data_IF_424055985103
#
_entry.id   IF_424055985103
#
_cell.length_a   1.000
_cell.length_b   1.000
_cell.length_c   1.000
_cell.angle_alpha   90.00
_cell.angle_beta   90.00
_cell.angle_gamma   90.00
#
_symmetry.space_group_name_H-M   'P 1'
#
loop_
_entity.id
_entity.type
_entity.pdbx_description
1 polymer ?
#
# COMPACT_ATOMS: atom_id res chain seq x y z
N UNK A 1 2.17 25.35 23.62
CA UNK A 1 1.88 26.01 22.34
C UNK A 1 0.55 25.78 22.25
N UNK A 2 -0.50 26.66 21.50
CA UNK A 2 -1.74 26.37 21.82
C UNK A 2 -1.83 25.49 20.85
N UNK A 3 -1.86 24.95 19.81
CA UNK A 3 -2.09 23.34 19.35
C UNK A 3 -2.13 22.42 20.12
N UNK A 4 -0.70 22.14 21.00
CA UNK A 4 -0.56 21.43 22.19
C UNK A 4 -1.55 21.17 23.26
N UNK A 5 -2.09 22.18 23.48
CA UNK A 5 -3.43 22.56 24.31
C UNK A 5 -4.53 21.61 23.76
N UNK A 6 -5.22 22.34 22.30
CA UNK A 6 -5.95 21.77 21.43
C UNK A 6 -5.82 20.64 21.46
N UNK A 7 -4.69 19.53 21.07
CA UNK A 7 -4.61 18.39 21.32
C UNK A 7 -4.60 17.56 22.25
N UNK A 8 -4.18 17.89 23.60
CA UNK A 8 -4.61 17.38 24.65
C UNK A 8 -5.72 17.24 25.16
N UNK A 9 -6.60 18.23 24.74
CA UNK A 9 -8.22 19.26 25.12
C UNK A 9 -9.01 18.03 24.23
N UNK A 10 -8.03 17.71 23.09
CA UNK A 10 -9.29 17.05 21.66
C UNK A 10 -9.49 15.41 22.18
N UNK A 11 -7.89 14.96 23.16
CA UNK A 11 -7.54 13.54 23.29
C UNK A 11 -8.44 13.09 24.58
N UNK A 12 -8.51 14.49 25.10
CA UNK A 12 -9.21 14.25 26.72
C UNK A 12 -10.98 13.97 25.96
N UNK A 13 -11.30 14.90 25.31
CA UNK A 13 -12.21 14.69 24.74
C UNK A 13 -12.94 13.34 24.20
N UNK A 14 -12.06 12.78 23.14
CA UNK A 14 -11.73 11.79 22.87
C UNK A 14 -11.75 9.78 23.68
N UNK A 15 -11.32 10.17 24.53
CA UNK A 15 -10.86 9.54 24.96
C UNK A 15 -11.50 9.32 26.75
N UNK A 16 -12.42 10.55 27.06
CA UNK A 16 -12.70 10.57 28.54
C UNK A 16 -14.41 9.83 28.29
N UNK A 17 -14.42 8.47 29.44
CA UNK A 17 -15.34 7.98 29.01
C UNK A 17 -17.01 8.55 29.51
N UNK A 18 -16.98 9.26 30.07
CA UNK A 18 -17.82 10.53 30.13
C UNK A 18 -18.61 11.17 29.44
N UNK A 19 -18.30 11.30 28.47
CA UNK A 19 -18.22 12.08 26.87
C UNK A 19 -18.37 11.53 26.11
N UNK A 20 -19.97 12.04 25.59
CA UNK A 20 -20.57 11.76 24.51
C UNK A 20 -19.90 11.86 23.18
N UNK A 21 -18.90 12.62 22.80
CA UNK A 21 -18.10 11.80 21.76
C UNK A 21 -17.71 10.66 22.20
N UNK A 22 -16.95 10.22 23.16
CA UNK A 22 -16.44 8.93 22.84
C UNK A 22 -17.73 7.80 23.08
N UNK A 23 -18.78 7.99 22.73
CA UNK A 23 -19.78 7.22 22.54
C UNK A 23 -19.91 7.31 20.72
N UNK A 24 -19.92 8.42 20.14
CA UNK A 24 -19.73 8.79 18.71
C UNK A 24 -18.74 8.23 18.02
N UNK A 25 -17.47 8.28 18.61
CA UNK A 25 -15.88 7.50 17.98
C UNK A 25 -16.14 6.39 18.52
N UNK A 26 -16.93 5.17 19.25
CA UNK A 26 -16.90 4.32 19.19
C UNK A 26 -17.70 3.50 18.32
N UNK A 27 -18.56 4.05 17.91
CA UNK A 27 -19.24 3.88 16.95
C UNK A 27 -18.64 3.79 15.20
N UNK A 28 -17.37 5.04 15.74
CA UNK A 28 -16.38 4.92 14.77
C UNK A 28 -16.02 3.52 14.47
N UNK A 29 -14.88 2.94 15.43
CA UNK A 29 -14.24 1.94 15.65
C UNK A 29 -14.58 0.89 15.61
N UNK A 30 -16.29 0.94 16.04
CA UNK A 30 -17.36 -0.69 15.68
C UNK A 30 -17.50 -0.72 14.01
N UNK A 31 -17.22 0.57 13.36
CA UNK A 31 -17.96 0.36 11.51
C UNK A 31 -16.38 -0.40 11.09
N UNK A 32 -15.62 0.85 11.41
CA UNK A 32 -14.00 0.40 11.35
C UNK A 32 -13.65 -1.53 11.57
N UNK A 33 -13.77 -1.55 12.07
CA UNK A 33 -13.79 -3.33 12.49
C UNK A 33 -14.70 -3.97 11.84
N UNK A 34 -15.41 -3.57 11.61
CA UNK A 34 -16.87 -4.75 10.98
C UNK A 34 -16.31 -4.58 9.42
N UNK A 35 -16.03 -3.40 8.58
CA UNK A 35 -15.79 -3.03 7.29
C UNK A 35 -14.26 -4.20 7.13
N UNK A 36 -13.58 -4.00 8.09
CA UNK A 36 -11.80 -4.75 8.03
C UNK A 36 -12.77 -6.21 7.95
N UNK A 37 -13.38 -7.13 8.57
CA UNK A 37 -14.30 -8.33 9.12
C UNK A 37 -14.81 -8.48 7.44
N UNK A 38 -15.95 -7.61 7.30
CA UNK A 38 -16.32 -8.30 6.03
C UNK A 38 -15.10 -8.17 4.63
N UNK A 39 -13.83 -6.88 4.90
CA UNK A 39 -13.01 -7.76 3.85
C UNK A 39 -12.67 -8.80 3.43
N UNK A 40 -12.35 -9.44 4.91
CA UNK A 40 -11.46 -10.67 5.08
C UNK A 40 -12.42 -11.85 4.96
N UNK A 41 -13.72 -11.60 5.25
CA UNK A 41 -15.26 -12.70 4.70
C UNK A 41 -15.28 -12.77 3.23
N UNK A 42 -14.84 -11.26 2.83
CA UNK A 42 -15.16 -11.50 1.02
C UNK A 42 -14.04 -12.05 0.10
N UNK A 43 -12.98 -11.69 1.00
CA UNK A 43 -11.47 -12.33 0.34
C UNK A 43 -11.26 -13.77 0.66
N UNK A 44 -12.27 -14.33 1.91
CA UNK A 44 -12.50 -15.53 1.92
C UNK A 44 -13.20 -16.74 0.87
N UNK A 45 -14.51 -15.28 0.47
CA UNK A 45 -15.23 -16.49 -0.14
C UNK A 45 -15.27 -16.35 -1.44
N UNK A 46 -14.06 -15.44 -2.16
CA UNK A 46 -13.90 -15.21 -3.53
C UNK A 46 -12.92 -16.36 -3.71
N UNK A 47 -11.59 -16.45 -2.58
CA UNK A 47 -10.95 -17.63 -2.75
C UNK A 47 -11.40 -19.43 -2.80
N UNK A 48 -12.42 -19.30 -1.91
CA UNK A 48 -13.69 -20.48 -1.47
C UNK A 48 -14.10 -20.77 -2.92
N UNK A 49 -14.44 -19.94 -3.66
CA UNK A 49 -15.30 -19.80 -5.25
C UNK A 49 -14.08 -20.06 -6.27
N UNK A 50 -13.16 -19.41 -6.62
CA UNK A 50 -12.14 -20.08 -7.24
C UNK A 50 -11.44 -21.18 -6.50
N UNK A 51 -11.26 -22.09 -5.47
CA UNK A 51 -11.05 -23.10 -5.32
C UNK A 51 -11.79 -24.17 -5.90
N UNK A 52 -13.17 -23.94 -5.75
CA UNK A 52 -14.27 -24.70 -6.13
C UNK A 52 -14.21 -25.43 -7.53
N UNK A 53 -14.03 -23.88 -8.59
CA UNK A 53 -13.63 -24.04 -9.83
C UNK A 53 -12.73 -24.77 -10.74
N UNK A 54 -11.53 -24.33 -9.66
CA UNK A 54 -10.28 -25.19 -9.96
C UNK A 54 -10.23 -26.41 -9.94
N UNK A 55 -10.70 -26.81 -8.32
CA UNK A 55 -11.35 -28.26 -8.17
C UNK A 55 -11.84 -28.85 -9.79
N UNK A 56 -13.07 -28.43 -10.05
CA UNK A 56 -13.98 -29.17 -11.29
C UNK A 56 -12.94 -29.18 -12.46
N UNK A 57 -12.07 -28.21 -12.82
CA UNK A 57 -10.99 -28.15 -13.75
C UNK A 57 -10.59 -29.47 -13.78
N UNK A 58 -9.17 -29.55 -12.38
CA UNK A 58 -8.48 -30.38 -11.88
C UNK A 58 -9.34 -31.98 -12.00
N UNK A 59 -10.53 -32.31 -11.65
CA UNK A 59 -11.53 -33.09 -12.22
C UNK A 59 -11.21 -33.73 -13.80
N UNK A 60 -11.66 -32.30 -14.48
CA UNK A 60 -11.91 -32.77 -15.91
C UNK A 60 -10.71 -33.15 -16.60
N UNK A 61 -9.44 -32.69 -16.02
CA UNK A 61 -8.23 -32.56 -16.80
C UNK A 61 -7.85 -34.13 -16.27
N UNK A 62 -7.87 -34.43 -15.08
CA UNK A 62 -7.83 -36.01 -14.45
C UNK A 62 -8.54 -36.68 -15.59
N UNK A 63 -9.57 -36.71 -15.83
CA UNK A 63 -10.90 -37.54 -16.55
C UNK A 63 -10.19 -37.77 -17.66
N UNK A 64 -9.85 -36.33 -18.57
CA UNK A 64 -9.13 -36.53 -19.72
C UNK A 64 -7.78 -37.55 -19.63
N UNK A 65 -6.99 -38.21 -19.11
CA UNK A 65 -5.89 -38.78 -19.29
C UNK A 65 -5.73 -39.80 -19.74
N UNK A 66 -6.73 -41.23 -19.44
CA UNK A 66 -6.84 -42.21 -19.54
C UNK A 66 -8.19 -43.06 -20.48
N UNK A 67 -8.55 -42.32 -21.20
CA UNK A 67 -9.95 -42.84 -21.37
C UNK A 67 -9.85 -43.02 -23.19
N UNK A 68 -10.70 -44.16 -23.70
CA UNK A 68 -10.71 -43.98 -24.92
C UNK A 68 -12.26 -43.12 -25.04
N UNK A 69 -12.48 -42.52 -26.43
CA UNK A 69 -13.70 -41.38 -26.25
C UNK A 69 -15.06 -42.75 -27.18
N UNK A 70 -15.34 -42.69 -26.03
CA UNK A 70 -17.10 -43.65 -26.17
C UNK A 70 -18.05 -42.57 -25.88
N UNK A 71 -18.97 -42.79 -26.53
CA UNK A 71 -20.21 -41.64 -26.61
C UNK A 71 -20.89 -41.03 -25.41
N UNK A 72 -20.81 -42.07 -24.48
CA UNK A 72 -21.09 -41.78 -23.35
C UNK A 72 -19.91 -41.20 -22.16
N UNK A 73 -18.94 -41.44 -22.72
CA UNK A 73 -17.86 -40.27 -22.32
C UNK A 73 -17.82 -39.13 -22.29
N UNK A 74 -17.87 -38.75 -23.86
CA UNK A 74 -18.49 -37.90 -24.53
C UNK A 74 -18.74 -36.83 -23.68
N UNK A 75 -20.45 -37.55 -24.09
CA UNK A 75 -21.32 -36.43 -23.17
C UNK A 75 -20.92 -36.25 -21.56
N UNK A 76 -20.56 -36.95 -20.68
CA UNK A 76 -20.25 -37.05 -19.30
C UNK A 76 -19.26 -35.95 -19.21
N UNK A 77 -18.02 -35.02 -19.97
CA UNK A 77 -17.13 -34.30 -20.61
C UNK A 77 -17.77 -33.28 -20.99
N UNK A 78 -18.91 -33.15 -22.23
CA UNK A 78 -19.69 -31.90 -21.92
C UNK A 78 -20.41 -31.04 -20.64
N UNK A 79 -20.92 -32.01 -20.34
CA UNK A 79 -22.03 -31.68 -18.82
C UNK A 79 -20.91 -31.48 -18.14
N UNK A 80 -19.59 -31.78 -17.51
CA UNK A 80 -18.39 -31.17 -16.89
C UNK A 80 -17.78 -29.77 -17.44
N UNK A 81 -17.52 -30.07 -18.56
CA UNK A 81 -17.44 -28.79 -18.90
C UNK A 81 -18.52 -26.98 -19.07
N UNK A 82 -19.71 -27.74 -19.24
CA UNK A 82 -20.79 -26.87 -18.68
C UNK A 82 -21.15 -26.49 -17.74
N UNK A 83 -20.58 -27.38 -16.87
CA UNK A 83 -20.96 -27.32 -15.17
C UNK A 83 -19.63 -25.76 -15.04
N UNK A 84 -18.86 -26.07 -15.94
CA UNK A 84 -17.19 -25.06 -15.05
C UNK A 84 -17.44 -23.97 -16.14
N UNK A 85 -18.27 -23.91 -16.98
CA UNK A 85 -18.38 -22.57 -17.58
C UNK A 85 -19.16 -21.96 -16.85
N UNK A 86 -20.79 -22.80 -16.02
CA UNK A 86 -22.10 -22.12 -15.22
C UNK A 86 -21.03 -21.45 -14.35
N UNK A 87 -20.19 -22.01 -13.96
CA UNK A 87 -19.25 -21.78 -11.92
C UNK A 87 -18.90 -20.61 -12.76
N UNK A 88 -17.79 -20.59 -13.61
CA UNK A 88 -16.98 -19.28 -14.40
C UNK A 88 -18.01 -18.34 -14.38
N UNK A 89 -19.00 -18.13 -15.47
CA UNK A 89 -20.14 -17.02 -15.70
C UNK A 89 -21.15 -16.51 -15.01
N UNK A 90 -21.43 -17.29 -13.72
CA UNK A 90 -21.61 -17.00 -11.97
C UNK A 90 -21.11 -16.09 -11.09
N UNK A 91 -19.94 -16.78 -11.54
CA UNK A 91 -18.75 -16.35 -10.74
C UNK A 91 -18.82 -14.89 -11.02
N UNK A 92 -18.33 -14.52 -12.19
CA UNK A 92 -18.04 -13.60 -13.31
C UNK A 92 -19.49 -12.46 -13.22
N UNK A 93 -20.55 -13.02 -13.00
CA UNK A 93 -21.98 -12.41 -12.92
C UNK A 93 -21.82 -11.82 -11.37
N UNK A 94 -21.96 -12.52 -10.67
CA UNK A 94 -22.30 -11.98 -8.95
C UNK A 94 -20.44 -10.75 -8.66
N UNK A 95 -19.53 -11.23 -9.56
CA UNK A 95 -18.32 -9.87 -8.80
C UNK A 95 -18.97 -9.23 -9.55
N UNK A 96 -19.00 -8.93 -10.46
CA UNK A 96 -20.07 -7.90 -11.40
C UNK A 96 -21.05 -7.09 -10.66
N UNK A 97 -21.88 -7.74 -10.25
CA UNK A 97 -23.03 -7.05 -9.11
C UNK A 97 -22.14 -6.65 -8.15
N UNK A 98 -21.29 -7.17 -7.47
CA UNK A 98 -20.76 -6.12 -6.03
C UNK A 98 -19.92 -5.12 -6.51
N UNK A 99 -19.02 -5.41 -7.84
CA UNK A 99 -18.28 -4.55 -8.20
C UNK A 99 -19.19 -3.04 -8.61
N UNK A 100 -20.67 -3.35 -9.40
CA UNK A 100 -21.31 -2.09 -9.56
C UNK A 100 -21.77 -1.59 -8.13
N UNK A 101 -22.32 -2.49 -7.40
CA UNK A 101 -22.98 -1.95 -5.98
C UNK A 101 -22.26 -1.37 -5.31
N UNK A 102 -20.86 -1.61 -5.18
CA UNK A 102 -19.71 -0.66 -4.59
C UNK A 102 -19.27 0.68 -5.17
N UNK A 103 -19.79 0.74 -6.44
CA UNK A 103 -19.12 1.79 -7.05
C UNK A 103 -20.20 2.80 -6.79
N UNK A 104 -22.02 2.27 -6.98
CA UNK A 104 -23.14 3.05 -6.44
C UNK A 104 -22.39 3.65 -4.72
N UNK A 105 -21.80 2.73 -4.11
CA UNK A 105 -21.93 3.35 -3.17
C UNK A 105 -20.77 4.46 -2.69
N UNK A 106 -19.78 3.91 -3.44
CA UNK A 106 -18.73 4.82 -3.28
C UNK A 106 -18.94 6.17 -3.77
N UNK A 107 -20.09 6.24 -4.75
CA UNK A 107 -20.57 7.67 -5.03
C UNK A 107 -21.19 8.14 -4.22
N UNK A 108 -22.45 7.27 -3.48
CA UNK A 108 -22.54 8.04 -2.28
C UNK A 108 -21.93 8.67 -1.34
N UNK A 109 -21.16 8.02 -0.59
CA UNK A 109 -20.33 8.33 0.02
C UNK A 109 -19.41 9.41 0.13
N UNK A 110 -19.02 9.58 -1.34
CA UNK A 110 -18.14 11.08 -2.08
C UNK A 110 -19.11 11.72 -1.89
N UNK A 111 -20.10 12.00 -2.91
CA UNK A 111 -21.10 13.03 -2.59
C UNK A 111 -21.69 13.27 -1.05
N UNK A 112 -21.89 12.63 -0.17
CA UNK A 112 -21.97 12.65 1.07
C UNK A 112 -21.17 13.66 2.01
N UNK A 113 -19.51 13.21 1.53
CA UNK A 113 -18.53 13.56 2.27
C UNK A 113 -18.14 14.97 1.42
N UNK A 114 -18.56 15.14 -0.12
CA UNK A 114 -19.24 16.44 -0.28
C UNK A 114 -20.05 17.68 0.40
N UNK A 115 -20.77 16.92 0.78
CA UNK A 115 -21.77 18.28 1.55
C UNK A 115 -21.72 18.23 2.71
N UNK A 116 -20.87 17.27 3.52
CA UNK A 116 -20.31 17.43 4.70
C UNK A 116 -18.81 18.23 4.58
N UNK A 117 -17.64 18.44 3.71
CA UNK A 117 -17.09 19.04 3.37
C UNK A 117 -17.47 20.91 3.23
N UNK A 118 -18.66 20.91 2.33
CA UNK A 118 -19.19 22.33 1.98
C UNK A 118 -19.72 22.44 4.05
N UNK A 119 -20.73 21.90 4.36
CA UNK A 119 -21.05 22.00 5.40
C UNK A 119 -19.86 22.50 7.07
N UNK A 120 -18.47 21.90 6.73
CA UNK A 120 -16.99 21.81 7.43
C UNK A 120 -16.97 23.77 7.23
N UNK A 121 -16.65 23.80 5.63
CA UNK A 121 -16.18 25.13 5.17
C UNK A 121 -17.51 26.31 5.55
N UNK A 122 -18.90 25.45 5.20
CA UNK A 122 -19.58 27.12 6.26
C UNK A 122 -19.32 27.22 7.50
N UNK A 123 -18.76 26.03 8.72
CA UNK A 123 -18.85 26.48 9.70
C UNK A 123 -17.66 27.21 9.87
N UNK A 124 -16.69 26.93 9.37
CA UNK A 124 -15.25 27.56 9.24
C UNK A 124 -15.76 29.45 8.63
N UNK A 125 -16.15 29.30 7.80
CA UNK A 125 -16.57 31.08 7.30
C UNK A 125 -17.35 31.30 8.36
N UNK A 126 -18.69 30.67 9.30
CA UNK A 126 -19.25 31.74 9.86
C UNK A 126 -19.95 30.61 11.06
N UNK A 127 -19.39 30.46 12.41
CA UNK A 127 -20.52 29.90 13.55
C UNK A 127 -21.50 30.71 14.12
N UNK A 128 -22.05 31.14 13.11
CA UNK A 128 -23.21 32.18 13.09
C UNK A 128 -24.83 31.30 12.99
N UNK A 129 -25.12 30.91 11.68
CA UNK A 129 -25.86 30.40 10.91
C UNK A 129 -26.25 28.52 11.47
N UNK A 130 -25.59 28.05 12.15
CA UNK A 130 -25.91 26.30 12.45
C UNK A 130 -26.61 26.56 13.84
N UNK A 131 -26.54 27.55 14.78
CA UNK A 131 -27.57 27.60 15.81
C UNK A 131 -29.08 28.15 15.51
N UNK A 132 -29.51 28.85 14.23
CA UNK A 132 -30.73 29.23 13.78
C UNK A 132 -31.49 28.52 13.63
N UNK A 133 -31.02 26.87 13.44
CA UNK A 133 -32.24 25.25 13.01
C UNK A 133 -32.29 25.15 13.84
N UNK A 134 -31.86 25.32 15.36
CA UNK A 134 -33.06 24.68 16.92
C UNK A 134 -33.34 25.96 17.55
N UNK A 135 -33.89 26.79 17.34
CA UNK A 135 -34.45 27.57 18.12
C UNK A 135 -36.07 27.94 17.39
N UNK A 136 -36.90 27.19 17.92
CA UNK A 136 -38.37 28.10 17.77
C UNK A 136 -38.70 29.34 18.09
N UNK A 137 -39.50 30.43 18.24
CA UNK A 137 -39.67 32.07 17.90
C UNK A 137 -39.59 32.19 19.92
N UNK A 138 -39.10 32.53 19.90
CA UNK A 138 -39.23 33.12 21.48
C UNK A 138 -38.56 34.63 21.26
N UNK A 139 -38.90 35.55 21.48
CA UNK A 139 -38.83 36.96 21.56
C UNK A 139 -37.68 37.56 22.20
N UNK A 140 -37.09 38.69 21.61
CA UNK A 140 -36.13 39.40 22.51
C UNK A 140 -34.72 38.95 22.56
N UNK A 141 -34.10 39.45 21.34
CA UNK A 141 -32.30 39.87 20.81
C UNK A 141 -31.71 40.55 21.91
N UNK A 142 -31.11 40.07 22.58
CA UNK A 142 -30.02 40.66 23.48
C UNK A 142 -28.86 40.27 23.07
N UNK A 143 -28.00 41.14 21.98
CA UNK A 143 -26.72 41.21 21.25
C UNK A 143 -25.77 40.27 22.16
N UNK A 144 -25.79 38.77 21.55
CA UNK A 144 -24.83 38.26 22.69
C UNK A 144 -22.82 38.89 22.71
N UNK A 145 -22.26 39.48 23.76
CA UNK A 145 -20.84 39.65 23.77
C UNK A 145 -19.88 39.18 22.85
N UNK A 146 -20.32 37.42 22.77
CA UNK A 146 -19.04 36.55 22.11
C UNK A 146 -19.19 36.86 20.51
N UNK A 147 -20.35 37.75 19.74
CA UNK A 147 -20.40 38.05 18.75
C UNK A 147 -19.24 39.28 18.48
N UNK A 148 -18.70 40.21 19.41
CA UNK A 148 -17.92 41.27 19.27
C UNK A 148 -16.87 41.10 18.75
N UNK A 149 -15.92 39.90 19.01
CA UNK A 149 -14.49 39.54 19.07
C UNK A 149 -14.32 38.88 17.40
N UNK A 150 -15.15 38.91 16.67
CA UNK A 150 -14.75 38.43 15.38
C UNK A 150 -15.46 39.22 14.24
N UNK A 151 -15.95 40.24 14.43
CA UNK A 151 -16.23 41.79 13.46
C UNK A 151 -15.01 42.77 13.45
N UNK A 152 -14.43 43.50 12.36
CA UNK A 152 -13.71 44.57 12.81
C UNK A 152 -14.23 45.51 13.95
N UNK A 153 -13.55 46.32 14.44
CA UNK A 153 -13.54 47.21 15.22
C UNK A 153 -14.64 48.16 14.84
N UNK A 154 -14.73 48.49 13.68
CA UNK A 154 -14.92 49.89 13.01
C UNK A 154 -16.69 49.12 12.80
N UNK A 155 -17.20 48.21 12.59
CA UNK A 155 -18.56 47.42 12.40
C UNK A 155 -19.07 47.36 13.83
N UNK A 156 -18.44 46.86 14.63
CA UNK A 156 -19.00 47.45 16.16
C UNK A 156 -19.04 48.81 16.31
N UNK A 157 -18.62 49.12 16.35
CA UNK A 157 -19.01 51.01 16.63
C UNK A 157 -19.86 51.44 16.24
N UNK A 158 -19.76 51.46 15.07
CA UNK A 158 -21.32 51.60 14.02
C UNK A 158 -22.68 50.46 14.74
N UNK A 159 -22.53 49.29 15.05
CA UNK A 159 -23.27 48.76 15.71
C UNK A 159 -24.13 49.69 17.20
N UNK A 160 -23.21 49.71 18.08
CA UNK A 160 -22.98 50.61 19.45
C UNK A 160 -23.44 51.59 19.28
N UNK A 161 -22.92 52.53 17.87
CA UNK A 161 -23.55 54.20 17.37
C UNK A 161 -25.06 53.72 17.15
N UNK A 162 -25.78 52.87 16.30
CA UNK A 162 -27.02 52.85 15.91
C UNK A 162 -27.89 52.68 17.33
N UNK A 163 -27.68 51.87 18.24
CA UNK A 163 -28.03 51.12 19.15
C UNK A 163 -27.72 52.56 20.51
N UNK A 164 -27.47 53.63 20.48
CA UNK A 164 -27.28 54.44 21.55
C UNK A 164 -28.34 55.53 20.85
N UNK A 165 -28.12 55.47 19.61
CA UNK A 165 -28.64 56.86 19.08
C UNK A 165 -29.94 56.64 18.18
N UNK A 166 -31.25 56.09 18.46
CA UNK A 166 -32.34 55.69 18.16
C UNK A 166 -32.63 54.70 16.98
N UNK A 167 -31.21 53.94 16.24
CA UNK A 167 -31.21 53.10 15.36
C UNK A 167 -30.71 54.02 13.86
N UNK A 168 -31.71 53.56 12.78
CA UNK A 168 -30.59 53.96 11.34
C UNK A 168 -31.54 55.18 10.79
N UNK A 169 -32.77 55.31 11.73
CA UNK A 169 -33.04 57.03 11.81
C UNK A 169 -32.54 58.19 12.76
N UNK A 170 -32.05 57.66 13.77
CA UNK A 170 -31.62 58.67 14.61
C UNK A 170 -32.99 58.96 15.48
N UNK A 171 -33.77 57.80 15.78
CA UNK A 171 -34.67 57.92 16.28
C UNK A 171 -36.10 59.08 15.66
N UNK A 172 -35.56 59.66 14.81
CA UNK A 172 -37.14 60.15 14.01
C UNK A 172 -37.50 59.22 13.27
N UNK A 173 -39.00 59.20 12.87
CA UNK A 173 -40.01 58.25 12.24
C UNK A 173 -39.57 57.90 10.57
N UNK A 174 -40.16 57.28 9.88
CA UNK A 174 -39.60 57.71 8.17
C UNK A 174 -39.92 59.01 7.15
N UNK A 175 -40.86 59.17 7.56
CA UNK A 175 -41.55 60.54 7.30
C UNK A 175 -40.27 61.64 7.49
N UNK A 176 -40.10 62.88 8.66
CA UNK A 176 -39.69 63.00 8.55
C UNK A 176 -38.08 62.99 8.08
N UNK A 177 -37.29 61.65 9.06
CA UNK A 177 -36.00 61.71 8.32
C UNK A 177 -35.77 61.53 6.61
N UNK A 178 -36.72 61.31 5.87
CA UNK A 178 -36.55 60.99 4.64
C UNK A 178 -36.73 62.96 3.70
N UNK A 179 -37.61 63.55 4.69
CA UNK A 179 -37.89 64.75 4.18
C UNK A 179 -36.51 65.53 4.62
N UNK A 180 -36.09 65.32 5.56
CA UNK A 180 -34.82 66.00 6.33
C UNK A 180 -34.19 65.49 5.26
N UNK A 181 -33.32 64.07 4.47
CA UNK A 181 -32.79 64.08 3.90
C UNK A 181 -33.00 64.61 2.17
N UNK A 182 -33.89 64.88 1.79
CA UNK A 182 -34.35 65.53 0.70
C UNK A 182 -33.27 67.15 1.03
N UNK A 183 -34.25 67.63 1.81
CA UNK A 183 -33.77 69.05 2.16
C UNK A 183 -31.87 69.30 2.34
N UNK A 184 -31.85 68.37 2.79
CA UNK A 184 -30.06 68.46 3.05
C UNK A 184 -29.46 68.34 1.73
N UNK A 185 -30.12 67.15 1.06
CA UNK A 185 -29.70 66.95 -0.04
C UNK A 185 -29.70 67.66 -1.30
N UNK A 186 -30.67 68.66 -1.38
CA UNK A 186 -30.61 69.84 -1.72
C UNK A 186 -30.04 70.89 -1.57
N UNK A 187 -29.72 71.35 -0.41
CA UNK A 187 -28.85 72.45 -0.27
C UNK A 187 -26.75 71.97 0.10
N UNK A 188 -27.24 70.17 0.01
CA UNK A 188 -25.53 70.11 -0.01
C UNK A 188 -25.15 70.53 1.25
N UNK A 189 -25.77 70.74 2.57
CA UNK A 189 -25.21 70.81 3.71
C UNK A 189 -24.84 72.14 4.12
N UNK A 190 -25.33 73.48 3.24
CA UNK A 190 -25.73 74.79 3.38
C UNK A 190 -26.46 75.05 4.53
N UNK A 191 -26.44 76.35 5.26
CA UNK A 191 -26.55 76.89 6.36
C UNK A 191 -28.08 77.28 6.17
N UNK A 192 -28.37 78.02 4.87
CA UNK A 192 -30.09 78.26 4.34
C UNK A 192 -30.53 77.06 4.47
N UNK A 193 -30.54 75.86 4.55
CA UNK A 193 -31.75 74.68 4.89
C UNK A 193 -33.09 74.77 6.37
N UNK A 194 -32.27 75.22 7.09
CA UNK A 194 -32.75 75.57 8.11
C UNK A 194 -34.18 76.25 8.36
N UNK A 195 -34.26 77.08 7.14
CA UNK A 195 -35.69 77.37 7.17
C UNK A 195 -37.13 76.96 6.24
N UNK A 196 -36.28 76.24 5.15
CA UNK A 196 -37.05 75.34 4.28
C UNK A 196 -37.04 74.26 5.36
N UNK A 197 -36.45 73.14 6.33
CA UNK A 197 -36.49 71.76 7.09
C UNK A 197 -37.98 72.59 8.13
N UNK A 198 -37.31 73.61 8.61
CA UNK A 198 -38.59 74.53 9.59
C UNK A 198 -40.06 74.09 8.87
N UNK A 199 -40.29 74.17 7.50
CA UNK A 199 -41.50 74.56 7.23
C UNK A 199 -42.01 73.23 6.41
N UNK A 200 -41.36 72.14 6.54
CA UNK A 200 -41.50 71.07 5.85
C UNK A 200 -41.94 69.71 7.45
N UNK A 201 -41.10 69.80 8.28
CA UNK A 201 -41.01 69.35 9.26
C UNK A 201 -41.69 69.78 10.46
N UNK A 202 -43.36 69.91 10.21
CA UNK A 202 -44.05 71.06 11.10
C UNK A 202 -44.19 69.91 12.57
N UNK A 203 -43.73 70.17 13.34
CA UNK A 203 -43.38 69.95 15.01
C UNK A 203 -42.14 69.16 15.32
N UNK A 204 -40.97 69.98 14.66
CA UNK A 204 -40.11 69.90 15.16
C UNK A 204 -39.44 71.36 15.43
N UNK A 205 -38.12 71.03 16.26
CA UNK A 205 -37.56 73.03 16.47
C UNK A 205 -36.47 72.63 16.03
N UNK A 206 -35.84 73.54 15.13
CA UNK A 206 -34.97 73.85 14.78
C UNK A 206 -33.62 73.74 15.43
N UNK A 207 -33.44 73.13 17.03
CA UNK A 207 -32.73 72.11 17.40
C UNK A 207 -32.76 70.75 17.47
N UNK A 208 -33.72 70.37 17.16
CA UNK A 208 -34.12 69.40 17.18
C UNK A 208 -33.21 68.90 15.32
N UNK A 209 -33.54 69.37 14.68
CA UNK A 209 -33.09 69.59 13.37
C UNK A 209 -31.64 69.82 13.20
N UNK A 210 -31.00 70.48 13.82
CA UNK A 210 -29.70 70.74 14.47
C UNK A 210 -28.78 69.63 15.03
N UNK A 211 -29.45 68.97 15.79
CA UNK A 211 -29.16 67.88 16.47
C UNK A 211 -29.08 66.14 15.83
N UNK A 212 -30.39 66.23 14.74
CA UNK A 212 -30.38 65.26 13.95
C UNK A 212 -29.50 65.56 12.50
N UNK A 213 -28.73 66.57 12.10
CA UNK A 213 -27.65 66.56 11.25
C UNK A 213 -26.30 66.68 11.82
N UNK A 214 -26.14 66.90 12.76
CA UNK A 214 -24.95 66.37 13.77
C UNK A 214 -24.88 64.66 13.60
N UNK A 215 -25.74 64.09 14.02
CA UNK A 215 -26.22 62.83 13.94
C UNK A 215 -26.02 62.40 12.91
N UNK A 216 -26.53 62.71 11.31
CA UNK A 216 -26.35 62.21 10.04
C UNK A 216 -25.05 62.62 9.92
N UNK A 217 -24.08 63.54 9.94
CA UNK A 217 -22.95 63.64 10.03
C UNK A 217 -22.09 62.31 10.70
N UNK A 218 -22.43 62.07 11.68
CA UNK A 218 -21.34 60.95 12.48
C UNK A 218 -21.51 59.63 12.29
N UNK A 219 -23.68 59.56 11.65
CA UNK A 219 -23.71 58.20 10.87
C UNK A 219 -23.52 58.37 9.56
N UNK A 220 -23.12 58.98 8.54
CA UNK A 220 -22.15 58.86 7.44
C UNK A 220 -20.77 58.59 7.81
N UNK A 221 -19.76 59.13 8.62
CA UNK A 221 -18.49 58.61 8.61
C UNK A 221 -18.73 57.06 9.38
N UNK A 222 -19.16 57.14 10.12
CA UNK A 222 -18.98 55.47 11.04
C UNK A 222 -19.54 54.85 10.05
N UNK A 223 -20.42 54.41 8.86
CA UNK A 223 -20.96 54.05 7.95
C UNK A 223 -19.85 53.72 7.12
N UNK A 224 -19.59 54.85 6.25
CA UNK A 224 -18.18 54.74 6.05
C UNK A 224 -17.14 54.19 6.14
N UNK A 225 -16.80 54.08 7.25
CA UNK A 225 -15.83 53.29 8.05
C UNK A 225 -15.91 51.94 8.03
N UNK A 226 -17.06 51.31 8.61
CA UNK A 226 -17.76 49.93 8.55
C UNK A 226 -17.41 49.54 7.39
N UNK A 227 -17.96 50.26 6.19
CA UNK A 227 -17.77 49.82 4.49
C UNK A 227 -16.77 49.37 4.02
N UNK A 228 -15.55 50.43 4.59
CA UNK A 228 -14.27 50.15 4.16
C UNK A 228 -13.64 49.03 4.92
N UNK A 229 -14.13 49.00 5.96
CA UNK A 229 -12.98 47.60 7.07
C UNK A 229 -13.73 46.48 6.65
N UNK A 230 -15.38 46.51 6.26
CA UNK A 230 -15.69 44.96 5.65
C UNK A 230 -14.94 44.77 4.33
N UNK A 231 -14.60 45.85 3.57
CA UNK A 231 -14.02 45.61 2.60
C UNK A 231 -12.67 45.06 2.60
N UNK A 232 -11.65 45.71 3.50
CA UNK A 232 -10.29 45.42 3.78
C UNK A 232 -10.13 43.93 4.59
N UNK A 233 -11.45 43.51 5.14
CA UNK A 233 -11.53 42.07 5.51
C UNK A 233 -11.81 40.95 4.95
N UNK A 234 -12.45 41.75 3.95
CA UNK A 234 -12.54 40.65 2.85
C UNK A 234 -11.56 40.18 1.91
N UNK A 235 -10.51 41.58 1.86
CA UNK A 235 -9.22 41.40 0.85
C UNK A 235 -8.54 40.28 1.76
N UNK A 236 -8.58 40.55 2.90
CA UNK A 236 -7.31 39.88 3.65
C UNK A 236 -7.88 38.53 3.78
N UNK A 237 -9.10 38.02 3.78
CA UNK A 237 -9.55 36.77 3.73
C UNK A 237 -9.48 35.84 3.09
N UNK A 238 -9.51 36.86 1.91
CA UNK A 238 -8.89 36.36 0.08
C UNK A 238 -7.72 36.14 -0.13
N UNK A 239 -6.75 37.20 0.09
CA UNK A 239 -5.34 36.74 0.05
C UNK A 239 -5.25 35.44 0.94
N UNK A 240 -5.40 35.52 2.19
CA UNK A 240 -5.07 34.09 3.38
C UNK A 240 -5.50 32.85 2.60
N UNK A 241 -6.74 32.98 2.10
CA UNK A 241 -7.33 31.50 1.27
C UNK A 241 -5.89 30.91 0.24
N UNK A 242 -5.76 32.18 -0.32
CA UNK A 242 -4.87 32.02 -1.82
C UNK A 242 -3.36 31.82 -1.47
N UNK A 243 -2.89 32.05 -0.17
CA UNK A 243 -1.94 32.03 0.52
C UNK A 243 -1.84 30.48 1.19
N UNK A 244 -2.68 29.81 1.65
CA UNK A 244 -2.89 28.54 1.88
C UNK A 244 -3.50 27.40 0.99
N UNK A 245 -3.83 27.86 -0.37
CA UNK A 245 -3.97 27.41 -1.56
C UNK A 245 -2.58 27.25 -1.89
N UNK A 246 -1.61 27.66 -2.19
CA UNK A 246 -0.31 28.19 -2.62
C UNK A 246 0.54 27.16 -1.81
N UNK A 247 0.70 27.26 -0.70
CA UNK A 247 0.71 26.26 0.33
C UNK A 247 0.84 24.79 0.44
N UNK A 248 -0.19 24.57 0.18
CA UNK A 248 -0.57 23.21 -0.08
C UNK A 248 -0.13 22.75 -1.28
N UNK A 249 -0.13 23.63 -2.11
CA UNK A 249 -0.01 22.95 -3.42
C UNK A 249 1.63 22.68 -3.34
N UNK A 250 2.70 23.41 -2.87
CA UNK A 250 3.96 23.34 -2.60
C UNK A 250 4.27 21.86 -1.64
N UNK A 251 3.12 21.37 -0.79
CA UNK A 251 3.40 20.50 0.11
C UNK A 251 3.44 19.43 -1.07
N UNK A 252 2.37 19.45 -1.46
CA UNK A 252 1.52 18.27 -2.22
C UNK A 252 2.88 17.93 -3.41
N UNK A 253 3.31 18.62 -3.84
CA UNK A 253 5.09 18.55 -4.90
C UNK A 253 5.54 18.18 -4.37
N UNK A 254 6.25 18.90 -2.60
CA UNK A 254 7.16 18.18 -2.24
C UNK A 254 6.81 16.63 -2.16
N UNK A 255 5.95 16.09 -1.60
CA UNK A 255 5.26 14.81 -1.01
C UNK A 255 5.50 14.10 -2.42
N UNK A 256 4.52 14.59 -3.62
CA UNK A 256 5.10 13.48 -5.03
C UNK A 256 6.50 13.17 -5.26
N UNK A 257 7.09 14.30 -5.35
CA UNK A 257 8.78 14.17 -5.34
C UNK A 257 9.49 13.30 -4.33
N UNK A 258 9.34 12.99 -3.22
CA UNK A 258 9.61 12.61 -1.97
C UNK A 258 9.05 10.71 -2.32
N UNK A 259 7.85 10.68 -3.00
CA UNK A 259 7.48 9.58 -3.35
C UNK A 259 8.05 8.78 -4.93
N UNK A 260 8.18 9.95 -5.97
CA UNK A 260 9.36 9.40 -6.44
C UNK A 260 10.45 8.80 -6.61
N UNK A 261 10.93 9.52 -5.72
CA UNK A 261 12.57 9.05 -5.38
C UNK A 261 12.41 8.05 -4.89
N UNK A 262 11.58 7.42 -3.55
CA UNK A 262 11.70 6.43 -2.85
C UNK A 262 11.61 5.55 -3.71
N UNK A 263 10.33 5.58 -5.02
CA UNK A 263 10.25 4.27 -6.12
C UNK A 263 11.06 4.07 -6.59
N UNK A 264 11.96 4.97 -6.88
CA UNK A 264 13.25 4.94 -7.82
C UNK A 264 14.16 4.36 -6.89
N UNK A 265 14.47 4.30 -5.97
CA UNK A 265 15.66 4.09 -5.03
C UNK A 265 15.29 2.45 -4.90
N UNK A 266 13.78 2.29 -4.24
CA UNK A 266 13.82 0.75 -4.37
C UNK A 266 13.89 0.20 -5.83
N UNK A 267 13.59 0.42 -6.83
CA UNK A 267 13.65 -0.50 -8.19
C UNK A 267 15.12 -0.32 -8.20
N UNK A 268 15.84 0.82 -8.29
CA UNK A 268 17.42 0.68 -8.27
C UNK A 268 17.98 -0.42 -7.47
N UNK A 269 17.27 -0.80 -5.66
CA UNK A 269 17.58 -2.30 -4.95
C UNK A 269 17.57 -3.22 -5.25
N UNK A 270 16.10 -3.30 -6.13
CA UNK A 270 16.04 -4.51 -6.55
C UNK A 270 16.89 -5.50 -7.82
N UNK A 271 17.12 -4.55 -8.28
CA UNK A 271 17.39 -4.54 -9.78
C UNK A 271 19.10 -4.74 -9.21
N UNK A 272 19.73 -3.92 -8.60
CA UNK A 272 21.20 -4.96 -7.63
C UNK A 272 20.60 -6.10 -6.95
N UNK A 273 20.20 -6.29 -6.16
CA UNK A 273 19.72 -7.40 -5.80
C UNK A 273 19.30 -8.94 -6.79
N UNK A 274 18.99 -8.62 -8.20
CA UNK A 274 18.42 -9.25 -9.36
C UNK A 274 20.02 -9.68 -9.91
N UNK A 275 20.77 -8.64 -10.13
CA UNK A 275 22.02 -9.10 -10.64
C UNK A 275 23.41 -9.74 -9.70
N UNK A 276 22.93 -9.46 -8.54
CA UNK A 276 24.12 -10.03 -7.22
C UNK A 276 23.06 -12.24 -7.50
N UNK A 277 21.71 -11.84 -7.38
CA UNK A 277 21.20 -13.38 -7.79
C UNK A 277 21.84 -14.16 -8.73
N UNK A 278 21.62 -13.56 -10.14
CA UNK A 278 22.31 -14.01 -11.18
C UNK A 278 24.01 -14.76 -11.41
N UNK A 279 24.33 -13.52 -10.91
CA UNK A 279 25.68 -13.84 -10.64
C UNK A 279 25.91 -15.18 -9.53
N UNK A 280 25.20 -15.39 -8.33
CA UNK A 280 25.36 -16.42 -7.68
C UNK A 280 25.14 -17.79 -8.45
N UNK A 281 24.25 -17.68 -9.35
CA UNK A 281 23.81 -18.68 -10.39
C UNK A 281 25.06 -19.41 -11.09
N UNK A 282 25.38 -18.21 -11.68
CA UNK A 282 26.25 -18.49 -12.46
C UNK A 282 27.35 -19.32 -12.26
N UNK A 283 27.99 -18.60 -10.98
CA UNK A 283 29.61 -19.32 -10.27
C UNK A 283 28.84 -20.70 -9.61
N UNK A 284 27.87 -20.94 -8.96
CA UNK A 284 27.61 -21.94 -8.13
C UNK A 284 27.02 -23.28 -9.95
N UNK A 285 26.65 -22.51 -11.12
CA UNK A 285 26.86 -23.82 -12.11
C UNK A 285 28.59 -23.77 -12.43
N UNK A 286 28.92 -22.84 -12.45
CA UNK A 286 30.63 -23.62 -12.56
C UNK A 286 30.97 -23.98 -12.10
N UNK A 287 31.20 -24.03 -10.36
CA UNK A 287 31.49 -24.97 -9.35
C UNK A 287 30.98 -26.22 -9.53
N UNK A 288 29.11 -26.70 -9.74
CA UNK A 288 28.56 -27.79 -10.74
C UNK A 288 29.54 -28.36 -11.41
N UNK A 289 29.82 -27.69 -12.64
CA UNK A 289 30.72 -28.22 -14.02
C UNK A 289 32.15 -28.81 -13.52
N UNK A 290 32.92 -28.18 -12.31
CA UNK A 290 33.92 -28.47 -12.11
C UNK A 290 34.03 -29.82 -10.73
N UNK A 291 33.13 -29.49 -10.07
CA UNK A 291 32.85 -30.51 -9.50
C UNK A 291 32.36 -32.21 -9.70
N UNK A 292 31.70 -31.73 -11.39
CA UNK A 292 31.22 -32.83 -11.67
C UNK A 292 32.71 -33.55 -12.67
N UNK A 293 33.38 -32.54 -13.15
CA UNK A 293 34.73 -33.05 -14.10
C UNK A 293 35.33 -33.57 -12.77
N UNK A 294 35.61 -33.22 -11.40
CA UNK A 294 36.53 -33.83 -10.57
C UNK A 294 36.22 -35.40 -10.15
N UNK A 295 34.51 -35.60 -10.21
CA UNK A 295 34.63 -36.80 -10.12
C UNK A 295 34.34 -37.55 -11.02
N UNK A 296 34.00 -37.20 -12.29
CA UNK A 296 34.48 -38.05 -13.01
C UNK A 296 36.25 -38.30 -13.24
N UNK A 297 37.00 -37.76 -13.51
CA UNK A 297 38.30 -37.99 -13.05
C UNK A 297 38.67 -38.75 -11.90
N UNK A 298 38.06 -38.57 -11.07
CA UNK A 298 38.45 -39.48 -10.01
C UNK A 298 37.97 -41.12 -9.77
N UNK A 299 36.80 -41.05 -10.87
CA UNK A 299 36.26 -42.57 -10.88
C UNK A 299 37.18 -43.10 -12.18
N UNK A 300 37.90 -42.40 -12.94
CA UNK A 300 38.53 -42.78 -14.31
C UNK A 300 39.99 -43.44 -13.33
N UNK A 301 40.73 -42.28 -12.46
CA UNK A 301 41.90 -42.86 -11.69
C UNK A 301 41.39 -44.34 -10.76
N UNK A 302 40.80 -43.87 -10.37
CA UNK A 302 39.82 -45.83 -9.58
C UNK A 302 40.01 -46.66 -10.31
N UNK A 303 39.30 -46.81 -11.58
CA UNK A 303 39.21 -47.56 -12.55
C UNK A 303 40.38 -47.98 -13.15
N UNK A 304 42.01 -47.28 -13.75
CA UNK A 304 43.02 -47.40 -13.88
C UNK A 304 43.77 -48.44 -12.73
N UNK A 305 43.36 -47.46 -11.69
CA UNK A 305 44.47 -48.57 -10.47
C UNK A 305 44.06 -49.27 -10.09
N UNK A 306 42.60 -49.86 -10.32
CA UNK A 306 41.96 -51.22 -10.63
C UNK A 306 43.01 -52.04 -11.18
N UNK A 307 42.92 -51.50 -12.75
CA UNK A 307 43.26 -52.70 -13.86
C UNK A 307 45.02 -52.80 -13.69
N UNK A 308 45.43 -51.66 -13.45
CA UNK A 308 46.59 -51.77 -13.27
C UNK A 308 47.30 -53.04 -12.07
N UNK A 309 46.50 -52.76 -10.79
CA UNK A 309 46.71 -53.52 -9.93
C UNK A 309 46.24 -55.42 -10.20
N UNK A 310 45.37 -55.11 -11.25
CA UNK A 310 44.81 -56.87 -11.97
C UNK A 310 46.07 -57.12 -12.72
N UNK A 311 46.35 -56.13 -13.81
CA UNK A 311 47.53 -56.29 -14.49
C UNK A 311 48.71 -56.81 -13.70
N UNK A 312 49.20 -56.26 -12.60
CA UNK A 312 50.41 -56.81 -11.51
C UNK A 312 50.01 -57.89 -11.09
N UNK A 313 48.89 -57.89 -10.26
CA UNK A 313 48.21 -59.44 -10.40
C UNK A 313 48.56 -60.85 -11.34
N UNK A 314 47.85 -60.43 -12.50
CA UNK A 314 48.69 -61.34 -13.49
C UNK A 314 49.91 -61.62 -14.03
N UNK A 315 50.31 -60.51 -13.96
CA UNK A 315 52.12 -60.81 -14.20
C UNK A 315 52.62 -61.62 -12.93
N UNK A 316 52.29 -61.41 -11.65
CA UNK A 316 52.97 -61.74 -10.93
C UNK A 316 52.57 -63.45 -11.02
N UNK A 317 51.13 -63.84 -10.95
CA UNK A 317 51.12 -64.88 -11.37
C UNK A 317 51.58 -65.72 -12.62
N UNK A 318 51.78 -65.06 -13.23
CA UNK A 318 52.59 -65.74 -14.78
C UNK A 318 54.02 -66.24 -14.48
N UNK A 319 54.15 -65.46 -13.48
CA UNK A 319 55.86 -65.28 -13.07
C UNK A 319 55.94 -66.73 -12.03
N UNK A 320 55.00 -66.84 -10.78
CA UNK A 320 55.00 -67.98 -10.45
C UNK A 320 54.66 -68.98 -10.81
N UNK A 321 53.80 -68.94 -12.32
CA UNK A 321 53.33 -70.45 -12.77
C UNK A 321 55.01 -70.93 -13.81
N UNK A 322 55.62 -69.74 -14.29
CA UNK A 322 57.09 -70.17 -14.84
C UNK A 322 57.85 -70.64 -14.18
N UNK A 323 58.04 -69.81 -13.04
CA UNK A 323 59.11 -70.38 -12.16
C UNK A 323 58.58 -72.06 -11.61
N UNK A 324 57.53 -72.38 -11.53
CA UNK A 324 57.08 -73.53 -10.98
C UNK A 324 57.51 -74.67 -11.96
N UNK A 325 57.19 -74.11 -13.55
CA UNK A 325 57.58 -74.69 -14.57
C UNK A 325 58.82 -75.50 -14.64
N UNK A 326 59.72 -74.41 -14.80
CA UNK A 326 61.32 -74.33 -14.61
C UNK A 326 61.04 -75.60 -13.48
N UNK A 327 60.94 -75.01 -11.80
CA UNK A 327 61.38 -76.44 -11.58
C UNK A 327 60.99 -77.84 -11.40
N UNK A 328 59.64 -78.00 -12.18
CA UNK A 328 59.50 -79.48 -12.65
C UNK A 328 60.22 -80.13 -13.67
N UNK A 329 60.41 -78.96 -14.80
CA UNK A 329 62.06 -79.40 -15.35
C UNK A 329 62.71 -79.59 -14.97
N UNK A 330 63.25 -78.86 -13.97
CA UNK A 330 64.49 -79.20 -13.47
C UNK A 330 64.36 -80.36 -12.61
N UNK A 331 63.88 -81.14 -11.89
CA UNK A 331 63.69 -82.04 -11.28
C UNK A 331 63.22 -83.29 -12.24
N UNK A 332 62.35 -83.36 -13.31
CA UNK A 332 62.13 -84.04 -14.64
C UNK A 332 63.68 -84.70 -14.87
N UNK A 333 64.63 -83.58 -15.45
CA UNK A 333 65.95 -83.82 -15.82
C UNK A 333 66.89 -84.28 -14.96
N UNK A 334 66.13 -84.12 -13.47
CA UNK A 334 67.33 -84.78 -12.60
C UNK A 334 67.11 -86.45 -12.61
N UNK A 335 65.58 -86.51 -12.81
CA UNK A 335 65.05 -88.11 -12.57
C UNK A 335 65.43 -88.67 -14.16
N UNK A 336 65.66 -88.04 -15.36
CA UNK A 336 65.93 -88.77 -16.27
C UNK A 336 67.35 -88.97 -15.94
N UNK A 337 68.17 -88.09 -16.16
CA UNK A 337 69.79 -88.36 -15.43
C UNK A 337 69.91 -89.40 -14.69
N UNK A 338 69.03 -89.39 -13.51
CA UNK A 338 69.72 -90.47 -12.48
C UNK A 338 69.06 -92.00 -12.87
N UNK A 339 67.89 -91.99 -13.76
CA UNK A 339 67.80 -92.89 -14.13
C UNK A 339 68.94 -93.71 -15.32
N UNK A 340 69.22 -92.60 -16.01
CA UNK A 340 70.50 -92.73 -16.80
C UNK A 340 71.56 -93.26 -16.63
N UNK A 341 72.18 -93.09 -15.03
CA UNK A 341 72.94 -93.31 -14.12
C UNK A 341 72.86 -94.82 -13.90
N UNK A 342 71.52 -94.94 -13.26
CA UNK A 342 71.47 -96.67 -13.07
C UNK A 342 71.25 -97.34 -13.92
N UNK A 343 70.88 -96.73 -15.22
CA UNK A 343 70.96 -97.85 -16.49
C UNK A 343 72.41 -97.96 -16.89
N UNK A 344 73.39 -97.40 -16.78
CA UNK A 344 74.44 -97.13 -17.02
C UNK A 344 75.28 -98.00 -15.82
N UNK A 345 75.04 -98.17 -14.64
CA UNK A 345 75.27 -98.48 -13.19
C UNK A 345 75.13 -100.16 -13.86
N UNK A 346 73.79 -100.01 -13.90
CA UNK A 346 73.38 -101.87 -14.18
C UNK A 346 74.14 -102.61 -15.08
N UNK A 347 74.23 -101.12 -16.76
CA UNK A 347 75.06 -102.01 -17.31
C UNK A 347 76.51 -102.45 -17.25
N UNK A 348 77.66 -101.46 -16.69
CA UNK A 348 78.53 -101.80 -15.55
C UNK A 348 78.52 -103.05 -15.08
N UNK A 349 77.72 -103.45 -14.44
CA UNK A 349 77.05 -104.37 -13.36
C UNK A 349 77.21 -105.95 -14.39
N UNK A 350 76.41 -105.33 -15.63
CA UNK A 350 76.61 -106.71 -16.82
C UNK A 350 77.90 -107.01 -16.99
N UNK A 351 78.54 -105.84 -17.68
CA UNK A 351 79.99 -106.20 -18.22
C UNK A 351 80.98 -106.65 -16.99
N UNK A 352 80.50 -105.98 -16.07
CA UNK A 352 81.38 -106.53 -14.73
C UNK A 352 81.05 -107.96 -14.55
N UNK A 353 80.19 -109.07 -13.99
CA UNK A 353 79.65 -109.95 -14.42
C UNK A 353 79.89 -110.82 -15.63
N UNK A 354 80.16 -110.39 -16.24
CA UNK A 354 80.24 -111.01 -17.99
C UNK A 354 81.93 -111.06 -17.98
N UNK A 355 82.77 -110.28 -17.22
CA UNK A 355 84.09 -110.51 -16.67
C UNK A 355 84.57 -110.82 -15.89
N UNK A 356 83.70 -111.01 -14.96
CA UNK A 356 84.21 -111.94 -13.62
C UNK A 356 83.91 -113.34 -13.73
N UNK A 357 82.59 -113.53 -14.99
CA UNK A 357 82.67 -114.61 -15.82
C UNK A 357 83.78 -115.38 -16.44
N UNK A 358 84.56 -114.67 -17.25
CA UNK A 358 85.62 -114.98 -17.87
C UNK A 358 87.07 -114.98 -16.87
N UNK A 359 86.92 -114.51 -15.73
CA UNK A 359 88.15 -114.83 -15.03
C UNK A 359 87.98 -116.26 -13.73
N UNK A 360 86.90 -116.62 -14.15
CA UNK A 360 86.54 -118.06 -13.58
C UNK A 360 86.88 -118.90 -14.23
N UNK A 361 87.20 -119.03 -15.51
CA UNK A 361 87.69 -119.84 -16.79
C UNK A 361 89.13 -120.19 -17.01
N UNK A 362 89.78 -119.41 -16.09
CA UNK A 362 91.21 -119.57 -15.99
C UNK A 362 91.93 -119.68 -14.87
#
# INVERSE_FOLDING_TARGET
SRLANIEKDKTGHLYNRKSDFRVEYRLLEELEHSMMVSRKMEKAKILQQLSKIQNNVKRLQQQLKDVKPTPEFVDKIKEMMEEIENAINAFKEEQRQIYQQLLKEEKAAINELSLFERKVELWALGSSTAEKVWKLPSARVTVDKTLENHLPKEVVEFERFLQRTGGRQGGWDDYDHQNFLKIRTKYRGRLSYMDEALEYLTGRTKEDIEQHDKWYQEYVILHERKKESIKKWKEKQQQEKERNLKEKEKSEKMLKERWLQREEAQKQKAEVERKRKQAAVEVWRKQKVVAFAMDQASQLKLKENKQQKERQSHVKLLLEKNTLQKKVKEELQKLENEKREETEKEQRKKIAAEEISKFQEH
#
